data_IF_895667587097
#
_entry.id   IF_895667587097
#
_cell.length_a   1.000
_cell.length_b   1.000
_cell.length_c   1.000
_cell.angle_alpha   90.00
_cell.angle_beta   90.00
_cell.angle_gamma   90.00
#
_symmetry.space_group_name_H-M   'P 1'
#
loop_
_entity.id
_entity.type
_entity.pdbx_description
1 polymer ?
#
# COMPACT_ATOMS: atom_id res chain seq x y z
N UNK A 1 1.90 5.95 31.61
CA UNK A 1 2.03 6.21 30.30
C UNK A 1 1.01 5.87 29.83
N UNK A 2 0.30 6.90 28.75
CA UNK A 2 -0.92 6.51 28.08
C UNK A 2 -1.08 5.38 26.95
N UNK A 3 -2.28 4.64 27.13
CA UNK A 3 -2.08 3.47 26.38
C UNK A 3 -2.24 3.74 24.90
N UNK A 4 -1.00 2.35 24.52
CA UNK A 4 -0.56 2.81 22.91
C UNK A 4 -1.79 2.80 22.15
N UNK A 5 -1.67 3.70 20.94
CA UNK A 5 -2.91 3.46 19.79
C UNK A 5 -2.84 2.32 19.16
N UNK A 6 -4.02 2.03 18.80
CA UNK A 6 -4.28 0.94 17.76
C UNK A 6 -3.14 1.15 16.37
N UNK A 7 -2.21 0.20 15.94
CA UNK A 7 -1.67 0.77 14.54
C UNK A 7 -2.50 1.08 13.51
N UNK A 8 -2.17 1.94 12.71
CA UNK A 8 -2.70 2.59 11.53
C UNK A 8 -2.98 1.28 10.68
N UNK A 9 -2.22 0.62 10.40
CA UNK A 9 -2.21 -0.26 9.37
C UNK A 9 -2.65 -1.46 9.81
N UNK A 10 -3.70 -1.96 11.08
CA UNK A 10 -4.38 -3.10 11.39
C UNK A 10 -6.12 -2.66 10.65
N UNK A 11 -5.74 -4.06 10.17
CA UNK A 11 -7.35 -4.13 9.72
C UNK A 11 -8.36 -4.71 10.61
N UNK A 12 -9.25 -3.71 11.05
CA UNK A 12 -10.15 -4.23 11.77
C UNK A 12 -11.39 -3.76 10.80
N UNK A 13 -11.61 -3.86 9.28
CA UNK A 13 -12.83 -3.34 8.48
C UNK A 13 -13.28 -2.06 8.72
N UNK A 14 -12.29 -1.07 9.91
CA UNK A 14 -12.88 0.71 9.76
C UNK A 14 -11.54 1.18 9.24
N UNK A 15 -11.98 1.93 8.57
CA UNK A 15 -10.55 3.04 7.88
C UNK A 15 -11.09 4.72 8.08
N UNK A 16 -10.67 5.37 8.73
CA UNK A 16 -10.67 6.61 8.72
C UNK A 16 -11.24 7.17 7.69
N UNK A 17 -10.29 6.91 6.67
CA UNK A 17 -10.44 7.60 4.97
C UNK A 17 -11.73 6.92 4.41
N UNK A 18 -12.25 7.68 3.80
CA UNK A 18 -12.75 6.60 2.54
C UNK A 18 -12.34 5.41 1.93
N UNK A 19 -12.86 4.58 1.83
CA UNK A 19 -11.96 3.32 1.30
C UNK A 19 -13.02 3.29 -0.69
N UNK A 20 -12.48 3.86 -1.93
CA UNK A 20 -13.05 3.57 -3.31
C UNK A 20 -13.36 1.31 -2.97
N UNK A 21 -14.56 0.87 -3.16
CA UNK A 21 -14.44 -0.25 -3.78
C UNK A 21 -14.13 0.01 -4.92
N UNK A 22 -13.52 -1.83 -5.29
CA UNK A 22 -13.40 -2.11 -6.80
C UNK A 22 -14.82 -1.78 -7.87
N UNK A 23 -15.81 -1.72 -7.45
CA UNK A 23 -16.67 -1.87 -8.24
C UNK A 23 -17.27 -0.42 -8.78
N UNK A 24 -16.90 0.45 -7.62
CA UNK A 24 -16.85 1.91 -7.55
C UNK A 24 -15.75 2.58 -8.62
N UNK A 25 -14.62 2.24 -8.75
CA UNK A 25 -13.59 2.59 -9.53
C UNK A 25 -13.56 2.80 -10.77
N UNK A 26 -13.13 4.25 -11.53
CA UNK A 26 -13.79 4.59 -12.60
C UNK A 26 -11.90 5.44 -13.55
N UNK A 27 -11.62 5.45 -14.49
CA UNK A 27 -10.69 5.74 -15.11
C UNK A 27 -9.46 5.62 -14.68
N UNK A 28 -8.24 6.40 -14.02
CA UNK A 28 -7.33 6.00 -13.41
C UNK A 28 -7.33 5.06 -12.72
N UNK A 29 -8.36 5.07 -11.60
CA UNK A 29 -8.50 4.20 -10.59
C UNK A 29 -8.88 3.30 -10.87
N UNK A 30 -9.74 2.71 -11.83
CA UNK A 30 -9.65 1.70 -12.27
C UNK A 30 -8.83 0.91 -12.88
N UNK A 31 -7.81 2.10 -13.87
CA UNK A 31 -6.70 0.48 -14.65
C UNK A 31 -5.56 0.75 -13.28
N UNK A 32 -5.77 1.45 -12.19
CA UNK A 32 -4.64 1.10 -10.93
C UNK A 32 -4.83 -0.03 -10.20
N UNK A 33 -6.29 -0.17 -10.29
CA UNK A 33 -6.95 -1.15 -9.54
C UNK A 33 -7.09 -2.76 -10.32
N UNK A 34 -6.93 -2.42 -11.75
CA UNK A 34 -7.07 -4.22 -12.88
C UNK A 34 -5.58 -4.02 -12.59
N UNK A 35 -4.44 -3.37 -12.68
CA UNK A 35 -3.17 -3.25 -12.38
C UNK A 35 -2.62 -4.14 -11.11
N UNK A 36 -3.38 -3.68 -10.02
CA UNK A 36 -3.10 -4.34 -8.46
C UNK A 36 -3.88 -6.00 -8.64
N UNK A 37 -4.93 -5.89 -9.21
CA UNK A 37 -5.14 -7.40 -9.23
C UNK A 37 -4.13 -8.58 -10.15
N UNK A 38 -3.90 -7.50 -11.35
CA UNK A 38 -2.39 -8.29 -12.14
C UNK A 38 -1.87 -8.88 -11.35
N UNK A 39 -0.83 -7.80 -9.97
CA UNK A 39 0.32 -8.12 -9.43
C UNK A 39 -0.34 -9.14 -8.42
N UNK A 40 -1.16 -8.90 -7.54
CA UNK A 40 -1.41 -9.87 -6.34
C UNK A 40 -2.81 -10.28 -6.43
N UNK A 41 -3.30 -10.61 -7.15
CA UNK A 41 -5.01 -11.50 -7.62
C UNK A 41 -6.00 -10.56 -6.73
N UNK A 42 -5.40 -9.51 -5.57
CA UNK A 42 -7.07 -8.45 -4.99
C UNK A 42 -6.15 -6.68 -5.00
N UNK A 43 -7.28 -6.31 -4.38
CA UNK A 43 -7.09 -4.74 -4.29
C UNK A 43 -6.56 -4.94 -2.93
N UNK A 44 -5.80 -5.09 -2.22
CA UNK A 44 -5.61 -4.43 -1.15
C UNK A 44 -5.71 -3.15 -0.39
N UNK A 45 -6.04 -3.02 0.75
CA UNK A 45 -6.53 -1.72 1.24
C UNK A 45 -5.69 -0.44 1.49
N UNK A 46 -4.59 -0.72 1.48
CA UNK A 46 -3.72 0.14 1.38
C UNK A 46 -3.76 1.06 0.51
N UNK A 47 -3.96 0.12 -0.88
CA UNK A 47 -4.29 0.84 -2.37
C UNK A 47 -5.43 1.43 -1.96
N UNK A 48 -6.89 0.97 -1.32
CA UNK A 48 -7.49 1.78 -1.57
C UNK A 48 -7.69 3.20 -0.78
N UNK A 49 -6.63 2.93 0.50
CA UNK A 49 -6.73 4.23 1.27
C UNK A 49 -5.68 5.46 0.27
N UNK A 50 -5.47 5.20 -0.98
CA UNK A 50 -5.00 6.39 -1.96
C UNK A 50 -5.86 6.51 -2.46
N UNK A 51 -7.52 6.18 -2.98
CA UNK A 51 -8.03 6.13 -4.13
C UNK A 51 -8.68 7.30 -3.95
N UNK A 52 -8.85 8.32 -3.32
CA UNK A 52 -9.41 9.23 -3.78
C UNK A 52 -8.92 10.34 -4.43
N UNK A 53 -7.66 10.24 -4.66
CA UNK A 53 -6.75 10.69 -5.43
C UNK A 53 -5.63 9.75 -6.38
N UNK A 54 -6.36 9.49 -7.31
CA UNK A 54 -5.79 8.50 -8.34
C UNK A 54 -4.33 8.85 -8.45
N UNK A 55 -3.84 10.01 -8.79
CA UNK A 55 -2.41 10.25 -9.36
C UNK A 55 -2.04 10.15 -8.25
N UNK A 56 -2.09 10.79 -7.31
CA UNK A 56 -1.26 9.73 -5.87
C UNK A 56 -1.10 8.42 -5.86
N UNK A 57 -2.42 8.01 -5.97
CA UNK A 57 -1.99 6.76 -5.97
C UNK A 57 -1.17 6.17 -7.22
N UNK A 58 -0.81 6.37 -8.35
CA UNK A 58 -0.86 5.88 -9.33
C UNK A 58 0.96 6.55 -8.80
N UNK A 59 1.39 7.76 -8.46
CA UNK A 59 2.70 8.02 -8.34
C UNK A 59 3.07 7.02 -6.74
N UNK A 60 2.50 7.20 -5.72
CA UNK A 60 3.14 6.02 -4.82
C UNK A 60 3.42 4.82 -5.02
N UNK A 61 2.56 3.91 -6.05
CA UNK A 61 2.63 2.69 -6.61
C UNK A 61 4.04 2.72 -7.35
N UNK A 62 4.64 3.82 -8.31
CA UNK A 62 5.59 3.94 -9.23
C UNK A 62 6.53 4.22 -8.42
N UNK A 63 6.91 4.67 -7.04
CA UNK A 63 7.89 4.86 -5.89
C UNK A 63 8.16 3.52 -5.39
N UNK A 64 7.04 3.11 -5.11
CA UNK A 64 7.43 1.60 -4.17
C UNK A 64 7.75 0.72 -5.37
N UNK A 65 7.46 1.16 -6.64
CA UNK A 65 7.98 -0.05 -7.34
C UNK A 65 9.84 0.52 -7.66
N UNK A 66 10.15 1.45 -7.87
CA UNK A 66 11.32 2.17 -8.17
C UNK A 66 12.08 1.36 -6.87
N UNK A 67 11.63 1.89 -5.75
CA UNK A 67 12.58 1.46 -4.03
C UNK A 67 13.18 0.16 -4.23
N UNK A 68 11.30 -0.84 -4.52
CA UNK A 68 11.35 -2.33 -3.79
C UNK A 68 12.01 -3.19 -5.64
N UNK A 69 12.37 -2.51 -6.67
CA UNK A 69 12.34 -3.57 -7.87
C UNK A 69 13.44 -2.70 -8.62
N UNK A 70 14.09 -1.74 -8.60
CA UNK A 70 14.27 -0.64 -9.45
C UNK A 70 16.07 -1.04 -8.96
N UNK A 71 16.77 -0.90 -10.75
CA UNK A 71 18.27 -1.01 -10.17
C UNK A 71 18.93 -0.50 -8.52
N UNK A 72 19.48 -0.42 -7.97
CA UNK A 72 19.95 -0.39 -6.68
C UNK A 72 21.62 -0.81 -6.41
N UNK A 73 21.54 -0.62 -5.43
CA UNK A 73 23.52 -0.83 -4.58
C UNK A 73 23.03 -2.14 -3.87
N UNK A 74 21.31 -2.39 -2.97
CA UNK A 74 21.17 -3.03 -2.49
C UNK A 74 20.33 -4.20 -3.10
N UNK A 75 20.58 -5.79 -2.71
CA UNK A 75 19.89 -6.74 -3.59
C UNK A 75 18.90 -6.95 -3.23
N UNK A 76 17.97 -8.25 -3.84
CA UNK A 76 16.06 -8.20 -3.39
C UNK A 76 15.99 -8.06 -1.98
N UNK A 77 17.42 -9.27 -1.59
CA UNK A 77 17.05 -9.74 -0.35
C UNK A 77 17.13 -8.56 0.76
N UNK A 78 17.86 -7.61 0.95
CA UNK A 78 18.42 -6.63 1.37
C UNK A 78 17.10 -6.06 1.80
N UNK A 79 16.25 -5.38 0.39
CA UNK A 79 15.39 -4.35 0.54
C UNK A 79 13.92 -5.04 0.95
N UNK A 80 14.38 -6.70 1.20
CA UNK A 80 12.99 -7.23 1.05
C UNK A 80 13.22 -6.96 3.00
N UNK A 81 14.51 -7.59 3.34
CA UNK A 81 14.63 -8.05 5.04
C UNK A 81 14.43 -5.68 5.80
N UNK A 82 14.78 -4.86 4.79
CA UNK A 82 14.95 -3.38 5.14
C UNK A 82 13.24 -3.35 5.85
N UNK A 83 12.25 -3.38 4.20
CA UNK A 83 10.97 -3.40 4.69
C UNK A 83 10.10 -4.06 5.82
N UNK A 84 10.64 -5.28 6.02
CA UNK A 84 10.11 -6.18 7.07
C UNK A 84 10.43 -5.12 8.53
N UNK A 85 11.81 -4.89 8.61
CA UNK A 85 12.18 -4.45 9.83
C UNK A 85 11.20 -3.27 9.96
N UNK A 86 11.37 -2.37 9.12
CA UNK A 86 10.42 -1.10 9.14
C UNK A 86 9.39 -1.35 9.68
N UNK A 87 8.32 -1.94 8.84
CA UNK A 87 7.21 -2.53 9.47
C UNK A 87 6.76 -3.24 10.81
N UNK A 88 8.15 -4.21 11.06
CA UNK A 88 7.88 -4.16 12.44
C UNK A 88 7.73 -3.78 13.13
N UNK A 89 8.75 -2.39 13.24
CA UNK A 89 8.99 -1.28 14.44
C UNK A 89 7.78 -0.72 14.48
N UNK A 90 7.17 -0.06 13.10
CA UNK A 90 5.84 0.51 13.37
C UNK A 90 4.64 -0.40 13.48
N UNK A 91 4.88 -1.80 13.73
CA UNK A 91 3.90 -3.12 13.85
C UNK A 91 2.65 -2.49 13.00
N UNK A 92 3.27 -2.80 11.65
CA UNK A 92 2.51 -2.16 10.08
C UNK A 92 1.71 -3.62 10.00
N UNK A 93 0.38 -4.23 9.29
CA UNK A 93 -0.44 -5.11 9.35
C UNK A 93 0.38 -5.38 8.13
N UNK A 94 0.75 -4.90 7.68
CA UNK A 94 1.39 -4.75 5.64
C UNK A 94 2.62 -5.15 5.95
#
# INVERSE_FOLDING_TARGET
MPPRAAPLCEDRGVAHLRLTDVDEATGLLKEEYDAAVGRAGKVFNIVKAMSLRPGVLQRSIELYREVMFGPSGLSRQERELLATVVSRANECHY
#
